data_IF_741688837679
#
_entry.id   IF_741688837679
#
_cell.length_a   1.000
_cell.length_b   1.000
_cell.length_c   1.000
_cell.angle_alpha   90.00
_cell.angle_beta   90.00
_cell.angle_gamma   90.00
#
_symmetry.space_group_name_H-M   'P 1'
#
loop_
_entity.id
_entity.type
_entity.pdbx_description
1 polymer ?
#
# COMPACT_ATOMS: atom_id res chain seq x y z
N UNK A 1 -11.17 13.48 -13.91
CA UNK A 1 -11.95 12.59 -12.95
C UNK A 1 -13.43 12.25 -13.59
N UNK A 2 -14.18 11.21 -12.99
CA UNK A 2 -15.17 10.16 -13.84
C UNK A 2 -16.50 11.49 -13.35
N UNK A 3 -17.55 12.09 -13.91
CA UNK A 3 -18.42 12.73 -13.80
C UNK A 3 -19.93 12.05 -13.93
N UNK A 4 -19.63 10.65 -14.24
CA UNK A 4 -20.71 9.64 -14.43
C UNK A 4 -21.15 8.97 -13.59
N UNK A 5 -19.33 7.97 -13.35
CA UNK A 5 -19.58 6.95 -12.19
C UNK A 5 -19.11 7.26 -11.07
N UNK A 6 -19.05 8.20 -10.33
CA UNK A 6 -18.80 9.04 -9.17
C UNK A 6 -18.39 7.84 -8.22
N UNK A 7 -16.48 7.61 -8.45
CA UNK A 7 -15.85 6.73 -7.68
C UNK A 7 -15.94 7.79 -6.23
N UNK A 8 -15.45 9.10 -6.35
CA UNK A 8 -14.98 9.54 -5.39
C UNK A 8 -16.51 9.84 -4.54
N UNK A 9 -17.74 9.66 -4.51
CA UNK A 9 -18.67 9.21 -3.68
C UNK A 9 -19.31 7.56 -2.76
N UNK A 10 -18.61 6.33 -3.58
CA UNK A 10 -18.62 5.15 -3.63
C UNK A 10 -18.41 5.29 -2.31
N UNK A 11 -19.38 4.38 -1.06
CA UNK A 11 -18.71 4.02 0.37
C UNK A 11 -17.77 2.64 0.34
N UNK A 12 -17.00 2.96 1.70
CA UNK A 12 -16.44 1.84 1.73
C UNK A 12 -17.24 1.04 3.02
N UNK A 13 -17.08 -0.40 2.77
CA UNK A 13 -17.63 -1.15 3.89
C UNK A 13 -16.76 -1.67 5.05
N UNK A 14 -17.05 -1.84 6.16
CA UNK A 14 -16.66 -2.34 7.13
C UNK A 14 -17.40 -3.35 8.31
N UNK A 15 -16.70 -4.52 8.05
CA UNK A 15 -17.49 -5.28 8.51
C UNK A 15 -16.98 -5.10 10.38
N UNK A 16 -17.83 -5.37 11.68
CA UNK A 16 -17.35 -5.13 12.90
C UNK A 16 -17.98 -7.02 13.13
N UNK A 17 -17.37 -8.01 13.17
CA UNK A 17 -17.54 -9.02 13.96
C UNK A 17 -18.61 -8.86 15.18
N UNK A 18 -19.92 -9.40 15.57
CA UNK A 18 -20.30 -9.27 17.09
C UNK A 18 -20.72 -10.87 17.64
N UNK A 19 -19.59 -11.51 17.28
CA UNK A 19 -19.64 -12.85 18.30
C UNK A 19 -17.91 -13.42 17.67
N UNK A 20 -17.65 -14.49 18.87
CA UNK A 20 -16.58 -15.20 18.43
C UNK A 20 -16.47 -15.87 17.23
N UNK A 21 -15.57 -15.35 15.83
CA UNK A 21 -15.19 -16.51 14.82
C UNK A 21 -14.06 -17.53 15.20
N UNK A 22 -13.35 -17.32 16.03
CA UNK A 22 -12.36 -18.25 16.10
C UNK A 22 -11.03 -17.86 15.40
N UNK A 23 -10.30 -19.39 14.81
CA UNK A 23 -9.33 -19.10 14.46
C UNK A 23 -9.26 -18.92 13.07
N UNK A 24 -8.79 -18.21 12.03
CA UNK A 24 -8.65 -17.72 10.64
C UNK A 24 -8.08 -16.86 9.96
N UNK A 25 -8.59 -16.51 8.95
CA UNK A 25 -7.69 -15.43 7.86
C UNK A 25 -8.57 -14.74 7.68
N UNK A 26 -7.91 -12.98 7.43
CA UNK A 26 -9.13 -12.06 6.23
C UNK A 26 -8.08 -12.19 4.92
N UNK A 27 -8.68 -13.01 4.09
CA UNK A 27 -8.53 -13.37 2.79
C UNK A 27 -8.66 -12.21 1.61
N UNK A 28 -7.97 -11.87 1.07
CA UNK A 28 -7.76 -10.80 -0.06
C UNK A 28 -7.88 -11.65 -1.50
N UNK A 29 -9.19 -11.61 -2.37
CA UNK A 29 -8.69 -11.97 -3.57
C UNK A 29 -8.92 -11.03 -4.61
N UNK A 30 -7.92 -10.96 -5.59
CA UNK A 30 -7.90 -9.53 -6.54
C UNK A 30 -8.05 -11.31 -7.87
N UNK A 31 -8.85 -10.52 -8.93
CA UNK A 31 -8.82 -11.60 -9.94
C UNK A 31 -8.36 -10.54 -11.16
N UNK A 32 -7.45 -10.52 -12.27
CA UNK A 32 -7.35 -10.17 -12.80
C UNK A 32 -8.22 -9.53 -14.24
N UNK A 33 -8.43 -8.47 -14.26
CA UNK A 33 -9.39 -7.17 -15.04
C UNK A 33 -9.07 -6.29 -15.92
N UNK A 34 -9.26 -6.50 -17.15
CA UNK A 34 -9.22 -5.14 -18.23
C UNK A 34 -10.28 -4.04 -18.10
N UNK A 35 -11.46 -4.58 -17.47
CA UNK A 35 -12.74 -3.67 -17.83
C UNK A 35 -12.87 -3.03 -16.36
N UNK A 36 -13.98 -2.11 -16.29
CA UNK A 36 -14.33 -1.83 -14.64
C UNK A 36 -15.53 -2.27 -14.33
N UNK A 37 -16.28 -3.01 -15.20
CA UNK A 37 -17.50 -3.52 -15.38
C UNK A 37 -17.64 -4.69 -14.59
N UNK A 38 -16.63 -5.13 -14.16
CA UNK A 38 -16.03 -6.24 -13.48
C UNK A 38 -15.78 -6.38 -12.24
N UNK A 39 -16.68 -6.59 -11.37
CA UNK A 39 -15.80 -6.34 -9.77
C UNK A 39 -14.90 -7.91 -9.63
N UNK A 40 -13.59 -7.19 -9.58
CA UNK A 40 -12.35 -8.06 -9.37
C UNK A 40 -11.55 -8.20 -8.03
N UNK A 41 -12.20 -7.50 -6.89
CA UNK A 41 -11.75 -7.36 -5.68
C UNK A 41 -12.71 -8.47 -4.55
N UNK A 42 -12.47 -9.45 -4.06
CA UNK A 42 -13.46 -10.01 -2.84
C UNK A 42 -12.55 -9.99 -1.79
N UNK A 43 -13.30 -9.97 -0.45
CA UNK A 43 -12.78 -9.59 0.56
C UNK A 43 -13.72 -10.76 1.94
N UNK A 44 -13.11 -11.45 2.52
CA UNK A 44 -13.54 -12.52 3.69
C UNK A 44 -12.51 -13.28 4.67
N UNK A 45 -13.87 -13.13 5.68
CA UNK A 45 -13.20 -14.27 6.77
C UNK A 45 -13.04 -15.98 6.16
N UNK A 46 -12.02 -16.76 6.43
CA UNK A 46 -11.75 -18.04 6.49
C UNK A 46 -11.48 -18.75 7.40
N UNK A 47 -12.39 -19.21 8.12
CA UNK A 47 -11.82 -20.00 9.22
C UNK A 47 -10.67 -21.07 9.29
N UNK A 48 -10.29 -21.06 10.14
CA UNK A 48 -8.45 -22.14 10.18
C UNK A 48 -9.07 -23.62 10.08
N UNK A 49 -10.02 -23.90 10.67
CA UNK A 49 -10.53 -25.24 10.51
C UNK A 49 -11.55 -24.92 9.12
N UNK A 50 -11.29 -26.25 8.37
CA UNK A 50 -12.07 -26.49 7.67
C UNK A 50 -13.27 -27.01 7.41
N UNK A 51 -14.13 -26.54 6.58
CA UNK A 51 -15.68 -26.18 7.11
C UNK A 51 -16.20 -28.33 5.91
N UNK A 52 -17.11 -28.78 6.78
CA UNK A 52 -17.20 -30.17 6.14
C UNK A 52 -18.79 -29.94 6.39
N UNK A 53 -18.98 -31.28 5.32
CA UNK A 53 -20.80 -31.20 5.12
C UNK A 53 -21.52 -31.45 6.63
N UNK A 54 -22.22 -30.61 6.64
CA UNK A 54 -23.41 -31.12 7.98
C UNK A 54 -22.57 -29.94 8.74
N UNK A 55 -21.90 -29.25 9.16
CA UNK A 55 -21.23 -28.58 9.88
C UNK A 55 -22.35 -27.63 10.16
N UNK A 56 -22.86 -26.72 11.41
CA UNK A 56 -23.62 -25.85 11.72
C UNK A 56 -22.58 -24.54 12.00
N UNK A 57 -22.24 -23.52 11.34
CA UNK A 57 -21.97 -22.08 11.60
C UNK A 57 -22.80 -20.53 12.11
N UNK A 58 -21.93 -20.08 13.06
CA UNK A 58 -23.05 -18.97 13.74
C UNK A 58 -22.02 -17.82 13.17
N UNK A 59 -22.20 -16.64 12.41
CA UNK A 59 -21.41 -15.56 12.43
C UNK A 59 -21.94 -14.43 12.44
N UNK A 60 -22.28 -13.75 13.65
CA UNK A 60 -22.88 -12.65 13.95
C UNK A 60 -22.24 -11.38 13.41
N UNK A 61 -22.42 -10.24 12.65
CA UNK A 61 -21.79 -9.28 12.40
C UNK A 61 -22.90 -7.58 11.99
N UNK A 62 -21.69 -6.94 11.83
CA UNK A 62 -22.59 -5.95 11.56
C UNK A 62 -22.11 -4.89 10.39
N UNK A 63 -22.76 -4.60 9.36
CA UNK A 63 -21.76 -3.98 8.26
C UNK A 63 -22.10 -2.38 8.02
N UNK A 64 -20.90 -1.77 8.08
CA UNK A 64 -20.97 -0.28 8.07
C UNK A 64 -20.92 0.61 6.66
N UNK A 65 -21.66 0.64 5.82
CA UNK A 65 -21.32 1.34 4.60
C UNK A 65 -21.17 3.22 4.50
N UNK A 66 -19.92 3.81 4.66
CA UNK A 66 -19.65 4.85 5.18
C UNK A 66 -18.36 4.98 4.13
N UNK A 67 -17.85 6.30 4.23
CA UNK A 67 -16.69 7.03 3.54
C UNK A 67 -15.50 6.54 4.29
N UNK A 68 -15.78 6.46 5.45
CA UNK A 68 -14.81 6.12 6.76
C UNK A 68 -15.17 5.05 7.62
N UNK A 69 -14.50 3.97 8.32
CA UNK A 69 -14.72 3.01 9.13
C UNK A 69 -15.15 3.82 10.48
N UNK A 70 -16.18 3.37 10.96
CA UNK A 70 -16.81 3.95 12.41
C UNK A 70 -16.08 3.84 13.49
N UNK A 71 -14.71 3.42 13.70
CA UNK A 71 -13.94 2.69 14.64
C UNK A 71 -12.12 3.57 14.05
N UNK A 72 -12.11 4.43 14.50
CA UNK A 72 -10.64 4.66 14.14
C UNK A 72 -9.66 4.71 15.46
N UNK A 73 -7.98 4.20 14.68
CA UNK A 73 -7.40 4.03 15.53
C UNK A 73 -6.53 5.73 15.43
N UNK A 74 -5.92 5.35 16.97
CA UNK A 74 -4.97 6.88 17.56
C UNK A 74 -3.65 6.88 16.47
N UNK A 75 -3.18 5.54 15.83
CA UNK A 75 -2.52 5.63 14.91
C UNK A 75 -2.30 6.27 13.87
N UNK A 76 -1.55 7.00 13.13
CA UNK A 76 -1.21 7.34 12.26
C UNK A 76 -1.37 6.45 10.76
N UNK A 77 -2.13 6.73 9.98
CA UNK A 77 -2.84 5.80 8.91
C UNK A 77 -2.29 6.20 7.28
N UNK A 78 -2.33 5.78 6.14
CA UNK A 78 -2.46 5.33 4.80
C UNK A 78 -3.35 6.71 4.07
N UNK A 79 -3.12 7.58 3.33
CA UNK A 79 -3.92 8.04 2.88
C UNK A 79 -3.94 8.21 1.52
N UNK A 80 -2.77 7.96 0.90
CA UNK A 80 -2.65 7.39 -0.43
C UNK A 80 -1.02 6.72 -0.73
N UNK A 81 -0.71 5.84 -1.73
CA UNK A 81 0.38 5.39 -1.94
C UNK A 81 0.27 5.45 -3.78
N UNK A 82 1.84 6.26 -3.94
CA UNK A 82 1.74 6.23 -5.52
C UNK A 82 3.53 6.04 -5.72
N UNK A 83 3.38 5.55 -6.92
CA UNK A 83 4.51 4.45 -7.89
C UNK A 83 4.59 5.13 -8.69
N UNK A 84 5.79 4.93 -9.20
CA UNK A 84 6.28 5.95 -10.26
C UNK A 84 8.00 5.37 -10.81
N UNK A 85 8.91 6.20 -11.37
CA UNK A 85 9.83 5.53 -11.96
C UNK A 85 10.93 6.14 -10.65
N UNK A 86 11.61 5.20 -10.04
CA UNK A 86 12.52 5.64 -8.94
C UNK A 86 14.05 5.63 -9.75
N UNK A 87 15.23 5.98 -8.68
CA UNK A 87 16.46 5.70 -9.20
C UNK A 87 17.43 6.83 -9.65
N UNK A 88 16.56 8.07 -9.84
CA UNK A 88 16.18 9.09 -9.76
C UNK A 88 17.54 9.85 -8.66
N UNK A 89 18.39 10.61 -8.99
CA UNK A 89 19.13 11.27 -7.97
C UNK A 89 18.55 12.78 -7.51
N UNK A 90 19.06 13.10 -6.57
CA UNK A 90 18.28 14.39 -6.27
C UNK A 90 18.50 15.41 -7.78
N UNK A 91 17.65 16.21 -8.05
CA UNK A 91 17.96 16.99 -9.42
C UNK A 91 17.97 16.55 -10.60
N UNK A 92 17.63 15.41 -10.57
CA UNK A 92 17.47 14.82 -11.84
C UNK A 92 16.03 14.62 -12.54
N UNK A 93 15.86 15.64 -13.39
CA UNK A 93 14.21 15.34 -13.87
C UNK A 93 14.01 13.83 -14.82
N UNK A 94 13.20 13.58 -14.64
CA UNK A 94 12.76 12.28 -16.20
C UNK A 94 12.37 12.83 -17.43
N UNK A 95 13.21 12.10 -18.00
CA UNK A 95 13.42 12.85 -19.65
C UNK A 95 14.48 13.46 -20.10
N UNK A 96 15.47 13.97 -18.90
CA UNK A 96 16.45 14.19 -19.06
C UNK A 96 17.71 13.62 -19.08
N UNK A 97 17.70 12.76 -17.84
CA UNK A 97 18.50 12.20 -17.48
C UNK A 97 17.92 10.93 -16.79
N UNK A 98 18.64 9.75 -17.33
CA UNK A 98 17.75 8.68 -16.93
C UNK A 98 19.22 7.69 -16.39
N UNK A 99 18.65 7.32 -14.90
CA UNK A 99 19.60 6.35 -14.46
C UNK A 99 20.07 4.72 -15.29
N UNK A 100 21.13 4.18 -15.13
CA UNK A 100 21.52 3.23 -15.70
C UNK A 100 20.98 2.20 -15.35
N UNK A 101 20.55 1.87 -13.81
CA UNK A 101 19.92 0.84 -13.31
C UNK A 101 18.50 0.97 -12.90
N UNK A 102 17.46 0.21 -13.56
CA UNK A 102 15.94 0.19 -12.94
C UNK A 102 15.79 0.33 -11.74
N UNK A 103 14.65 1.39 -11.43
CA UNK A 103 14.12 1.21 -10.05
C UNK A 103 12.46 1.62 -9.93
N UNK A 104 11.49 1.02 -8.87
CA UNK A 104 10.77 1.66 -8.78
C UNK A 104 10.56 2.07 -7.61
N UNK A 105 9.92 3.41 -7.73
CA UNK A 105 9.40 4.61 -6.76
C UNK A 105 8.29 4.13 -5.87
N UNK A 106 7.93 4.63 -4.65
CA UNK A 106 7.19 4.24 -3.50
C UNK A 106 6.85 5.28 -2.91
N UNK A 107 6.11 6.07 -2.85
CA UNK A 107 5.48 7.40 -2.44
C UNK A 107 4.14 7.26 -1.14
N UNK A 108 4.44 6.74 -0.42
CA UNK A 108 3.46 6.46 0.97
C UNK A 108 3.14 7.84 1.82
N UNK A 109 1.99 8.27 1.81
CA UNK A 109 1.38 9.61 2.35
C UNK A 109 0.83 8.68 3.91
N UNK A 110 1.02 9.36 4.86
CA UNK A 110 0.59 8.96 6.27
C UNK A 110 0.19 10.59 6.67
N UNK A 111 -1.05 10.25 7.33
CA UNK A 111 -1.57 11.38 7.88
C UNK A 111 -2.63 10.80 9.77
N UNK A 112 -2.53 11.90 10.51
CA UNK A 112 -3.30 11.64 11.46
C UNK A 112 -2.33 10.84 12.63
N UNK A 113 -2.71 10.49 13.55
CA UNK A 113 -2.18 9.84 15.13
C UNK A 113 -1.34 11.23 15.76
N UNK A 114 -0.17 10.98 16.42
CA UNK A 114 1.15 11.86 16.67
C UNK A 114 2.36 12.15 15.98
N UNK A 115 1.99 12.37 14.50
CA UNK A 115 2.96 12.54 13.39
C UNK A 115 3.98 13.90 13.81
N UNK A 116 3.11 14.94 14.01
CA UNK A 116 3.28 16.15 14.27
C UNK A 116 4.59 16.61 15.62
N UNK A 117 3.77 15.60 16.53
CA UNK A 117 4.51 15.38 18.42
C UNK A 117 5.29 14.17 18.08
N UNK A 118 5.38 13.18 17.16
CA UNK A 118 6.96 12.65 16.76
C UNK A 118 7.77 13.06 16.02
N UNK A 119 8.17 13.97 15.07
CA UNK A 119 8.69 14.66 14.23
C UNK A 119 9.55 15.55 14.88
N UNK A 120 9.59 15.82 15.61
CA UNK A 120 11.18 16.76 16.53
C UNK A 120 11.74 15.68 17.38
N UNK A 121 11.31 14.74 17.72
CA UNK A 121 11.52 13.15 18.57
C UNK A 121 12.28 12.21 17.31
N UNK A 122 11.81 12.36 15.86
CA UNK A 122 12.27 11.60 14.38
C UNK A 122 11.54 10.35 14.64
N UNK A 123 10.84 10.95 13.19
CA UNK A 123 10.21 9.63 12.30
C UNK A 123 11.04 8.38 11.97
N UNK A 124 11.16 7.11 12.35
CA UNK A 124 11.87 6.21 11.53
C UNK A 124 10.75 5.41 10.45
N UNK A 125 11.38 4.94 9.06
CA UNK A 125 9.90 4.39 8.71
C UNK A 125 11.04 3.20 8.53
N UNK A 126 10.15 2.14 9.11
CA UNK A 126 10.69 0.31 9.40
C UNK A 126 9.73 -0.15 8.04
N UNK A 127 10.93 -0.35 7.25
CA UNK A 127 10.38 -1.21 6.11
C UNK A 127 11.25 -2.80 5.99
N UNK A 128 10.66 -3.75 5.33
CA UNK A 128 10.61 -4.65 4.93
C UNK A 128 10.16 -5.33 3.83
N UNK A 129 10.89 -5.69 2.99
CA UNK A 129 10.96 -6.51 1.98
C UNK A 129 11.25 -8.05 1.87
N UNK A 130 10.23 -8.59 1.01
CA UNK A 130 10.81 -10.16 0.67
C UNK A 130 11.85 -10.33 -0.17
N UNK A 131 12.01 -9.39 -1.40
CA UNK A 131 12.93 -9.16 -2.27
C UNK A 131 13.35 -8.04 -2.28
N UNK A 132 14.36 -7.71 -3.21
CA UNK A 132 15.14 -6.55 -3.70
C UNK A 132 15.65 -5.44 -2.72
N UNK A 133 15.70 -4.47 -2.58
CA UNK A 133 16.23 -3.69 -1.40
C UNK A 133 15.71 -2.39 -1.91
N UNK A 134 15.46 -2.03 -0.80
CA UNK A 134 15.34 0.03 -0.38
C UNK A 134 16.45 0.67 -0.51
N UNK A 135 16.40 1.99 -0.94
CA UNK A 135 17.33 2.96 -1.22
C UNK A 135 16.56 4.32 -1.37
N UNK A 136 17.50 5.42 -1.25
CA UNK A 136 16.69 6.37 -1.45
C UNK A 136 15.54 7.09 -0.76
N UNK A 137 15.51 6.64 0.78
CA UNK A 137 14.69 6.68 2.17
C UNK A 137 14.49 8.38 2.16
N UNK A 138 13.35 9.16 1.82
CA UNK A 138 13.06 10.28 1.81
C UNK A 138 11.88 10.37 3.01
N UNK A 139 12.06 11.27 4.33
CA UNK A 139 10.60 11.06 4.66
C UNK A 139 10.56 13.43 4.80
N UNK A 140 9.48 13.42 4.10
CA UNK A 140 8.96 14.53 3.68
C UNK A 140 7.85 15.36 4.31
N UNK A 141 7.63 16.22 4.91
CA UNK A 141 6.14 17.24 5.41
C UNK A 141 5.88 17.46 3.92
N UNK A 142 4.66 17.77 4.07
CA UNK A 142 3.79 18.01 2.95
C UNK A 142 2.89 19.02 3.39
N UNK A 143 2.72 20.11 3.40
CA UNK A 143 1.72 20.87 4.02
C UNK A 143 0.05 20.59 3.52
N UNK A 144 0.18 20.22 2.04
CA UNK A 144 -1.35 20.43 1.78
C UNK A 144 -2.23 19.74 2.22
N UNK A 145 -1.96 18.26 2.87
CA UNK A 145 -2.36 17.33 3.54
C UNK A 145 -2.01 16.67 4.72
N UNK A 146 -1.16 18.26 5.28
CA UNK A 146 -0.69 17.97 6.77
C UNK A 146 -0.32 16.71 7.41
N UNK A 147 0.84 16.14 6.43
CA UNK A 147 1.16 14.43 6.81
C UNK A 147 3.02 14.66 6.26
N UNK A 148 3.11 13.42 6.68
CA UNK A 148 4.42 13.29 6.36
C UNK A 148 4.26 11.62 4.82
N UNK A 149 5.13 12.13 3.90
CA UNK A 149 5.16 11.44 2.72
C UNK A 149 6.79 10.85 3.51
N UNK A 150 6.44 9.21 3.03
CA UNK A 150 7.24 8.59 2.90
C UNK A 150 8.03 8.11 1.43
N UNK A 151 9.25 8.15 0.74
CA UNK A 151 9.74 8.12 -0.18
C UNK A 151 11.10 6.58 -0.33
N UNK A 152 10.91 5.72 -1.05
CA UNK A 152 11.54 4.65 -1.37
C UNK A 152 11.55 4.86 -2.48
N UNK A 153 12.96 4.06 -3.21
CA UNK A 153 13.51 3.11 -4.56
C UNK A 153 13.48 1.93 -3.98
N UNK A 154 12.61 0.71 -4.42
CA UNK A 154 13.12 0.19 -4.39
C UNK A 154 13.82 -0.93 -5.86
N UNK A 155 14.94 -1.37 -5.55
CA UNK A 155 15.45 -1.44 -6.61
C UNK A 155 15.69 -3.90 -6.57
N UNK A 156 15.48 -4.05 -7.74
CA UNK A 156 15.48 -5.71 -7.98
C UNK A 156 17.20 -6.33 -7.52
N UNK A 157 16.77 -7.14 -6.98
CA UNK A 157 18.23 -7.88 -6.50
C UNK A 157 18.32 -9.09 -7.66
N UNK A 158 17.44 -9.50 -8.07
CA UNK A 158 17.10 -10.90 -9.10
C UNK A 158 16.35 -10.59 -10.53
N UNK A 159 16.69 -11.65 -11.40
CA UNK A 159 15.70 -11.64 -12.50
C UNK A 159 13.84 -12.18 -12.32
N UNK A 160 13.88 -12.45 -11.24
CA UNK A 160 12.55 -13.16 -10.25
C UNK A 160 11.81 -12.03 -10.66
N UNK A 161 10.49 -12.79 -11.52
CA UNK A 161 9.05 -11.71 -11.21
C UNK A 161 7.96 -12.10 -10.29
N UNK A 162 8.14 -13.13 -9.49
CA UNK A 162 7.57 -13.27 -8.11
C UNK A 162 7.13 -12.10 -7.63
N UNK A 163 5.84 -12.02 -7.11
CA UNK A 163 5.29 -10.94 -6.20
C UNK A 163 6.49 -10.49 -5.39
N UNK A 164 6.24 -9.43 -4.60
CA UNK A 164 7.26 -8.48 -3.88
C UNK A 164 6.42 -8.19 -2.27
N UNK A 165 6.31 -9.01 -1.45
CA UNK A 165 6.10 -8.69 -0.29
C UNK A 165 6.71 -7.43 0.32
N UNK A 166 5.65 -5.73 0.58
CA UNK A 166 6.65 -4.56 0.92
C UNK A 166 5.70 -4.38 2.69
N UNK A 167 6.13 -4.53 2.82
CA UNK A 167 5.42 -3.78 4.85
C UNK A 167 6.10 -2.92 4.91
N UNK A 168 5.68 -1.72 5.55
CA UNK A 168 6.08 -0.65 6.07
C UNK A 168 5.43 0.01 7.03
N UNK A 169 5.83 0.39 8.43
CA UNK A 169 5.22 1.30 9.20
C UNK A 169 6.50 2.48 9.85
N UNK A 170 5.65 3.37 10.75
CA UNK A 170 6.68 4.50 10.68
C UNK A 170 6.56 4.04 12.57
N UNK A 171 8.00 4.34 13.09
CA UNK A 171 8.20 4.69 14.80
C UNK A 171 8.28 5.60 15.13
N UNK A 172 8.96 6.07 16.40
CA UNK A 172 9.19 6.95 16.85
C UNK A 172 9.41 6.45 18.35
N UNK A 173 10.74 6.53 18.81
CA UNK A 173 11.33 6.09 19.86
C UNK A 173 11.02 4.96 20.87
N UNK A 174 11.00 4.14 19.57
CA UNK A 174 10.65 2.43 19.71
C UNK A 174 9.56 2.36 19.42
N UNK A 175 8.51 2.89 19.48
CA UNK A 175 6.67 2.91 19.45
C UNK A 175 6.42 3.00 17.76
N UNK A 176 5.74 2.18 17.50
CA UNK A 176 4.84 2.34 15.84
C UNK A 176 3.85 3.51 16.23
N UNK A 177 4.06 4.26 15.37
CA UNK A 177 3.22 5.53 15.48
C UNK A 177 1.92 5.80 14.26
N UNK A 178 2.37 4.98 13.43
CA UNK A 178 0.96 4.19 12.21
C UNK A 178 0.54 3.37 12.39
N UNK A 179 -0.08 2.49 11.26
CA UNK A 179 -0.74 1.32 10.85
C UNK A 179 0.22 0.41 10.39
N UNK A 180 0.40 -0.20 9.77
CA UNK A 180 1.58 -1.44 8.84
C UNK A 180 0.78 -1.01 7.48
N UNK A 181 1.56 -0.34 6.43
CA UNK A 181 1.23 -0.66 5.41
C UNK A 181 1.72 -1.45 4.84
N UNK A 182 0.73 -2.41 4.28
CA UNK A 182 0.85 -3.66 3.41
C UNK A 182 0.70 -3.66 2.06
N UNK A 183 2.11 -4.02 0.77
CA UNK A 183 1.94 -3.89 -0.49
C UNK A 183 2.39 -5.00 -0.89
N UNK A 184 1.72 -5.49 -2.18
CA UNK A 184 2.37 -6.64 -2.93
C UNK A 184 2.80 -6.00 -4.40
N UNK A 185 3.80 -6.21 -4.50
CA UNK A 185 4.33 -4.99 -5.93
C UNK A 185 4.60 -6.70 -6.98
N UNK A 186 4.19 -6.63 -7.85
CA UNK A 186 4.56 -7.34 -9.00
C UNK A 186 5.68 -6.73 -10.17
N UNK A 187 6.94 -6.73 -10.14
CA UNK A 187 7.63 -6.32 -10.88
C UNK A 187 7.72 -6.75 -12.23
N UNK A 188 7.93 -6.27 -13.11
CA UNK A 188 8.37 -5.86 -14.38
C UNK A 188 9.10 -7.51 -14.82
N UNK A 189 8.58 -7.88 -15.94
CA UNK A 189 9.93 -9.01 -16.54
C UNK A 189 11.24 -7.84 -16.92
N UNK A 190 11.99 -8.54 -16.71
CA UNK A 190 13.44 -8.50 -16.56
C UNK A 190 13.80 -7.16 -18.16
N UNK A 191 13.64 -7.88 -19.23
CA UNK A 191 13.81 -6.96 -20.31
C UNK A 191 12.70 -5.77 -20.49
N UNK A 192 11.51 -5.55 -19.42
CA UNK A 192 10.91 -4.45 -19.37
C UNK A 192 11.62 -3.48 -18.20
N UNK A 193 12.31 -3.86 -17.49
CA UNK A 193 12.82 -3.01 -16.51
C UNK A 193 14.06 -2.16 -16.52
N UNK A 194 13.28 -0.84 -18.06
CA UNK A 194 14.07 -0.01 -18.29
C UNK A 194 13.00 1.46 -18.14
N UNK A 195 14.32 2.30 -18.34
CA UNK A 195 13.37 3.40 -18.24
C UNK A 195 13.29 3.82 -19.88
N UNK A 196 11.71 4.55 -20.30
CA UNK A 196 11.54 4.98 -21.91
C UNK A 196 12.03 6.03 -21.80
N UNK A 197 12.99 6.24 -22.79
CA UNK A 197 13.35 8.38 -23.39
C UNK A 197 12.62 7.98 -24.47
N UNK A 198 11.43 8.83 -24.29
CA UNK A 198 10.97 9.24 -25.39
C UNK A 198 11.28 9.97 -26.34
N UNK A 199 12.25 10.72 -26.38
CA UNK A 199 13.43 11.28 -27.45
C UNK A 199 14.13 10.40 -28.61
N UNK A 200 14.16 9.09 -27.85
CA UNK A 200 14.95 8.13 -28.98
C UNK A 200 13.87 7.42 -29.74
N UNK A 201 12.99 6.76 -29.52
CA UNK A 201 11.91 6.46 -30.21
C UNK A 201 11.43 7.15 -31.38
N UNK A 202 11.91 6.85 -32.11
CA UNK A 202 11.46 7.24 -33.67
C UNK A 202 10.65 6.11 -34.07
#
# INVERSE_FOLDING_TARGET
>A
QDVMGWYNKRPSLWVEPRSKWGKGAVSLMEIPTTGETLDNVVCFWQPEKAIKAGDALAFNYRLYWSAQPPVQSPLARVMATRTGMGGFPEGWAPGEHYPDKWARRFAIDFVGGDLKAAAPKGIEPVITLSSGEAKQIEILYVEPFDGYRIQFDWYPTSDSTAPVDMRMFLRCQGEAISETWLYQYFPPAPDKRRYVDDRIMR
#
